data_IF_157966133766
#
_entry.id   IF_157966133766
#
_cell.length_a   1.000
_cell.length_b   1.000
_cell.length_c   1.000
_cell.angle_alpha   90.00
_cell.angle_beta   90.00
_cell.angle_gamma   90.00
#
_symmetry.space_group_name_H-M   'P 1'
#
loop_
_entity.id
_entity.type
_entity.pdbx_description
1 polymer ?
#
# COMPACT_ATOMS: atom_id res chain seq x y z
N UNK A 1 8.68 -4.11 1.74
CA UNK A 1 8.10 -5.43 2.66
C UNK A 1 9.21 -7.06 1.99
N UNK A 2 9.03 -7.05 0.71
CA UNK A 2 10.14 -7.73 0.36
C UNK A 2 11.00 -8.35 1.22
N UNK A 3 12.12 -7.06 1.02
CA UNK A 3 13.40 -6.79 1.69
C UNK A 3 13.30 -7.49 3.23
N UNK A 4 12.18 -7.32 3.75
CA UNK A 4 11.96 -7.71 5.53
C UNK A 4 11.02 -8.78 5.97
N UNK A 5 10.70 -9.63 4.64
CA UNK A 5 10.42 -10.38 4.79
C UNK A 5 8.80 -10.86 4.92
N UNK A 6 8.29 -9.64 5.04
CA UNK A 6 6.88 -9.18 5.05
C UNK A 6 6.16 -10.27 4.23
N UNK A 7 4.78 -10.49 4.53
CA UNK A 7 4.07 -11.31 3.61
C UNK A 7 3.24 -9.71 2.90
N UNK A 8 2.89 -9.48 2.17
CA UNK A 8 1.92 -9.06 1.03
C UNK A 8 1.54 -9.23 0.12
N UNK A 9 0.01 -9.15 -0.31
CA UNK A 9 -0.54 -9.53 -1.82
C UNK A 9 0.00 -8.48 -2.63
N UNK A 10 0.73 -8.75 -3.61
CA UNK A 10 0.46 -7.60 -4.94
C UNK A 10 -0.54 -7.50 -5.74
N UNK A 11 -1.30 -6.14 -5.93
CA UNK A 11 -1.90 -6.27 -7.27
C UNK A 11 -1.69 -4.84 -7.76
N UNK A 12 -1.67 -5.73 -9.19
CA UNK A 12 -1.05 -5.26 -10.35
C UNK A 12 -2.38 -4.09 -10.94
N UNK A 13 -2.15 -2.92 -10.92
CA UNK A 13 -3.33 -2.43 -11.62
C UNK A 13 -3.20 -1.44 -12.89
N UNK A 14 -2.04 -1.97 -13.03
CA UNK A 14 -1.89 -1.63 -14.84
C UNK A 14 -2.63 -2.36 -15.65
N UNK A 15 -2.67 -3.54 -15.59
CA UNK A 15 -3.49 -4.48 -16.39
C UNK A 15 -5.25 -5.26 -15.52
N UNK A 16 -5.16 -4.40 -14.56
CA UNK A 16 -6.75 -5.15 -14.30
C UNK A 16 -7.51 -3.13 -13.59
N UNK A 17 -8.26 -3.08 -14.76
CA UNK A 17 -9.48 -2.25 -14.35
C UNK A 17 -9.94 -1.85 -13.17
N UNK A 18 -10.64 -3.06 -12.56
CA UNK A 18 -11.02 -2.95 -11.54
C UNK A 18 -10.34 -2.76 -10.22
N UNK A 19 -9.70 -3.41 -9.64
CA UNK A 19 -7.94 -2.99 -9.09
C UNK A 19 -8.00 -1.48 -9.09
N UNK A 20 -7.69 -1.19 -10.13
CA UNK A 20 -7.12 0.47 -10.20
C UNK A 20 -8.08 1.03 -9.99
N UNK A 21 -9.40 1.28 -10.45
CA UNK A 21 -10.38 1.95 -9.72
C UNK A 21 -10.92 1.78 -8.48
N UNK A 22 -10.40 0.66 -7.88
CA UNK A 22 -10.31 0.82 -6.39
C UNK A 22 -9.45 1.38 -5.37
N UNK A 23 -8.04 1.27 -6.12
CA UNK A 23 -7.09 1.77 -5.86
C UNK A 23 -7.34 3.65 -5.94
N UNK A 24 -7.53 4.19 -7.28
CA UNK A 24 -8.32 5.67 -7.09
C UNK A 24 -8.97 5.76 -6.05
N UNK A 25 -10.35 5.21 -5.98
CA UNK A 25 -11.31 5.04 -4.82
C UNK A 25 -10.55 5.52 -3.31
N UNK A 26 -9.36 4.50 -2.90
CA UNK A 26 -8.88 4.42 -1.77
C UNK A 26 -7.96 5.86 -1.85
N UNK A 27 -7.40 6.41 -2.62
CA UNK A 27 -6.80 7.07 -2.64
C UNK A 27 -7.29 8.88 -2.63
N UNK A 28 -8.74 8.57 -2.22
CA UNK A 28 -9.59 10.06 -2.45
C UNK A 28 -9.58 10.48 -3.76
N UNK A 29 -9.77 9.95 -5.03
CA UNK A 29 -10.22 9.80 -6.37
C UNK A 29 -8.45 10.29 -7.16
N UNK A 30 -7.79 9.89 -6.56
CA UNK A 30 -6.22 10.21 -6.98
C UNK A 30 -5.63 8.94 -7.52
N UNK A 31 -4.73 9.01 -8.39
CA UNK A 31 -3.77 8.20 -9.23
C UNK A 31 -2.54 7.63 -8.62
N UNK A 32 -2.48 7.97 -7.49
CA UNK A 32 -1.05 8.21 -6.69
C UNK A 32 -0.60 6.44 -6.22
N UNK A 33 0.56 6.30 -6.41
CA UNK A 33 0.33 4.64 -6.36
C UNK A 33 2.07 4.78 -5.65
N UNK A 34 2.70 3.92 -4.62
CA UNK A 34 1.59 2.88 -4.20
C UNK A 34 0.57 3.42 -2.92
N UNK A 35 -0.59 2.28 -3.56
CA UNK A 35 -1.63 2.09 -2.45
C UNK A 35 -1.36 1.03 -1.49
N UNK A 36 -1.45 1.05 -0.30
CA UNK A 36 -0.89 0.18 1.39
C UNK A 36 -2.22 0.11 1.84
N UNK A 37 -2.95 -1.20 1.90
CA UNK A 37 -3.88 -1.65 2.60
C UNK A 37 -3.42 -2.71 3.83
N UNK A 38 -3.47 -2.13 4.97
CA UNK A 38 -3.00 -2.74 6.44
C UNK A 38 -3.88 -3.70 7.12
N UNK A 39 -3.85 -4.88 6.93
CA UNK A 39 -4.66 -5.98 8.25
C UNK A 39 -6.08 -4.77 9.05
N UNK A 40 -5.52 -3.95 9.42
CA UNK A 40 -6.71 -3.71 10.41
C UNK A 40 -7.65 -2.33 9.38
N UNK A 41 -7.40 -2.40 8.20
CA UNK A 41 -8.30 -1.68 6.98
C UNK A 41 -7.83 -0.14 6.61
N UNK A 42 -6.96 0.15 7.58
CA UNK A 42 -5.44 1.55 7.39
C UNK A 42 -5.58 1.51 6.02
N UNK A 43 -5.43 2.39 5.09
CA UNK A 43 -4.82 3.18 4.01
C UNK A 43 -3.66 4.00 4.31
N UNK A 44 -2.72 3.68 3.42
CA UNK A 44 -1.34 4.53 2.98
C UNK A 44 -1.82 4.63 1.58
N UNK A 45 -1.50 6.13 0.99
CA UNK A 45 -1.19 6.60 -0.09
C UNK A 45 0.37 6.94 -0.21
N UNK A 46 1.46 6.95 -1.07
CA UNK A 46 2.50 7.04 -1.60
C UNK A 46 3.04 6.84 -0.18
N UNK A 47 3.06 6.15 0.86
CA UNK A 47 4.09 6.25 1.92
C UNK A 47 5.67 5.93 1.86
N UNK A 48 6.46 6.34 2.47
CA UNK A 48 7.64 6.89 3.07
C UNK A 48 8.18 5.35 3.56
N UNK A 49 8.97 4.80 3.47
CA UNK A 49 9.57 3.08 4.29
C UNK A 49 9.68 3.29 5.43
N UNK A 50 9.80 4.81 6.44
CA UNK A 50 9.90 5.05 7.43
C UNK A 50 8.47 4.99 7.70
N UNK A 51 7.04 5.84 7.35
CA UNK A 51 5.57 5.82 7.40
C UNK A 51 5.19 4.28 7.58
N UNK A 52 5.58 3.39 6.18
CA UNK A 52 5.31 2.10 6.11
C UNK A 52 5.77 1.22 6.98
N UNK A 53 7.03 1.34 8.13
CA UNK A 53 7.69 0.62 8.75
C UNK A 53 7.31 0.54 10.13
N UNK A 54 6.90 2.14 10.48
CA UNK A 54 6.13 2.24 11.77
C UNK A 54 4.71 1.94 11.49
N UNK A 55 3.94 1.79 10.66
CA UNK A 55 2.41 1.09 10.69
C UNK A 55 2.40 -0.55 10.44
N UNK A 56 3.60 -0.71 10.42
CA UNK A 56 3.92 -2.33 10.59
C UNK A 56 4.48 -2.75 12.04
N UNK A 57 4.67 -2.03 12.49
CA UNK A 57 5.90 -2.28 13.96
C UNK A 57 6.72 -2.82 13.64
N UNK A 58 7.49 -2.72 12.15
CA UNK A 58 8.99 -2.93 11.80
C UNK A 58 9.76 -1.78 12.63
N UNK A 59 11.39 -1.81 13.05
CA UNK A 59 12.15 -1.36 13.83
C UNK A 59 12.99 -0.68 12.54
N UNK A 60 13.08 0.34 12.40
CA UNK A 60 13.93 1.21 11.49
C UNK A 60 15.12 0.96 12.24
N UNK A 61 16.27 -0.11 11.74
CA UNK A 61 17.54 -0.49 12.19
C UNK A 61 18.34 0.64 11.32
#
# INVERSE_FOLDING_TARGET
MRANGVPFTEIDVEHDDAERDRAVELAGGRKNIPVVVLPGGDVLVEPTNAELANALGLSVA
#
